data_IF_580901665528
#
_entry.id   IF_580901665528
#
_cell.length_a   1.000
_cell.length_b   1.000
_cell.length_c   1.000
_cell.angle_alpha   90.00
_cell.angle_beta   90.00
_cell.angle_gamma   90.00
#
_symmetry.space_group_name_H-M   'P 1'
#
loop_
_entity.id
_entity.type
_entity.pdbx_description
1 polymer ?
#
# COMPACT_ATOMS: atom_id res chain seq x y z
N UNK A 1 -1.41 -25.15 1.01
CA UNK A 1 -2.64 -25.04 0.88
C UNK A 1 -3.02 -24.07 2.03
N UNK A 2 -2.91 -22.85 1.32
CA UNK A 2 -3.57 -21.46 2.45
C UNK A 2 -5.18 -21.93 2.29
N UNK A 3 -5.20 -22.56 4.02
CA UNK A 3 -6.76 -22.08 3.97
C UNK A 3 -7.43 -20.93 4.62
N UNK A 4 -8.48 -20.51 3.65
CA UNK A 4 -8.62 -19.40 4.06
C UNK A 4 -9.29 -18.90 5.52
N UNK A 5 -9.06 -17.76 6.44
CA UNK A 5 -9.52 -17.82 7.81
C UNK A 5 -11.05 -17.77 7.42
N UNK A 6 -11.41 -18.16 8.86
CA UNK A 6 -13.20 -18.63 9.14
C UNK A 6 -13.22 -17.60 9.60
N UNK A 7 -14.18 -16.86 9.32
CA UNK A 7 -15.10 -15.42 9.71
C UNK A 7 -16.78 -15.75 9.75
N UNK A 8 -17.07 -15.02 11.20
CA UNK A 8 -18.81 -15.40 11.14
C UNK A 8 -19.50 -13.98 10.20
N UNK A 9 -20.36 -14.26 9.48
CA UNK A 9 -20.97 -12.92 8.84
C UNK A 9 -21.34 -12.41 9.96
N UNK A 10 -21.89 -12.57 11.21
CA UNK A 10 -22.12 -11.54 11.59
C UNK A 10 -20.72 -10.57 12.47
N UNK A 11 -19.69 -10.78 11.76
CA UNK A 11 -18.62 -10.27 12.09
C UNK A 11 -18.25 -9.33 11.06
N UNK A 12 -18.97 -9.41 10.17
CA UNK A 12 -18.63 -8.78 8.22
C UNK A 12 -20.10 -7.83 8.14
N UNK A 13 -20.59 -7.32 8.73
CA UNK A 13 -22.24 -6.16 8.92
C UNK A 13 -21.76 -5.21 8.07
N UNK A 14 -20.76 -4.52 8.65
CA UNK A 14 -20.36 -2.94 7.89
C UNK A 14 -19.15 -2.93 7.34
N UNK A 15 -18.87 -2.01 6.53
CA UNK A 15 -17.62 -1.79 6.03
C UNK A 15 -16.46 -1.45 6.97
N UNK A 16 -16.51 -1.13 8.30
CA UNK A 16 -15.42 -0.91 9.06
C UNK A 16 -15.12 -2.22 9.42
N UNK A 17 -16.22 -3.16 9.44
CA UNK A 17 -15.78 -4.79 10.18
C UNK A 17 -15.25 -5.55 8.91
N UNK A 18 -15.81 -5.34 7.71
CA UNK A 18 -15.11 -5.89 6.74
C UNK A 18 -13.48 -5.22 6.54
N UNK A 19 -12.87 -4.24 6.48
CA UNK A 19 -12.07 -3.36 6.31
C UNK A 19 -11.13 -4.14 7.94
N UNK A 20 -11.66 -4.42 8.86
CA UNK A 20 -10.84 -4.94 10.05
C UNK A 20 -10.52 -6.00 9.90
N UNK A 21 -11.50 -7.05 9.32
CA UNK A 21 -11.48 -8.59 9.03
C UNK A 21 -10.20 -8.65 7.47
N UNK A 22 -10.34 -7.92 6.89
CA UNK A 22 -9.57 -8.11 5.70
C UNK A 22 -7.91 -7.64 5.79
N UNK A 23 -7.94 -6.46 6.60
CA UNK A 23 -7.06 -6.29 6.75
C UNK A 23 -5.79 -7.19 7.63
N UNK A 24 -6.96 -7.61 9.04
CA UNK A 24 -5.94 -8.19 9.83
C UNK A 24 -5.31 -9.77 9.22
N UNK A 25 -6.14 -10.34 8.25
CA UNK A 25 -5.50 -11.52 7.09
C UNK A 25 -4.38 -10.76 6.28
N UNK A 26 -4.54 -9.72 6.04
CA UNK A 26 -3.52 -9.13 4.76
C UNK A 26 -2.33 -8.80 5.77
N UNK A 27 -1.97 -8.24 7.01
CA UNK A 27 -0.99 -8.06 7.60
C UNK A 27 -0.54 -9.29 7.96
N UNK A 28 -1.05 -10.36 8.72
CA UNK A 28 -0.27 -11.32 9.06
C UNK A 28 0.19 -12.67 7.81
N UNK A 29 -0.42 -12.34 6.41
CA UNK A 29 -0.05 -12.82 5.34
C UNK A 29 1.21 -11.82 4.83
N UNK A 30 1.25 -10.63 4.64
CA UNK A 30 2.52 -9.82 4.30
C UNK A 30 2.32 -10.19 2.87
N UNK A 31 4.22 -9.62 2.16
CA UNK A 31 4.48 -9.67 0.81
C UNK A 31 4.78 -11.84 1.05
N UNK A 32 4.51 -12.77 2.25
CA UNK A 32 4.85 -14.00 2.10
C UNK A 32 3.88 -14.83 1.02
N UNK A 33 2.54 -13.93 0.38
CA UNK A 33 1.57 -14.64 0.03
C UNK A 33 1.93 -15.15 -1.28
N UNK A 34 1.60 -16.52 -1.98
CA UNK A 34 0.96 -16.93 -3.36
C UNK A 34 -0.10 -16.47 -4.00
N UNK A 35 -1.02 -15.52 -3.21
CA UNK A 35 -2.29 -15.57 -3.55
C UNK A 35 -2.61 -14.13 -4.06
N UNK A 36 -2.49 -13.81 -5.49
CA UNK A 36 -2.55 -12.58 -5.72
C UNK A 36 -3.10 -11.13 -5.85
N UNK A 37 -4.36 -12.24 -5.08
CA UNK A 37 -5.36 -10.85 -4.64
C UNK A 37 -4.65 -10.07 -3.22
N UNK A 38 -4.49 -10.86 -2.16
CA UNK A 38 -4.03 -10.73 -1.04
C UNK A 38 -2.85 -10.09 -1.16
N UNK A 39 -1.76 -10.17 -1.92
CA UNK A 39 -0.90 -9.48 -2.86
C UNK A 39 -0.66 -7.97 -2.66
N UNK A 40 -1.88 -7.71 -3.81
CA UNK A 40 -2.31 -6.77 -4.55
C UNK A 40 -2.93 -5.87 -3.24
N UNK A 41 -3.67 -6.46 -2.94
CA UNK A 41 -4.51 -6.39 -2.01
C UNK A 41 -3.43 -5.01 -0.06
N UNK A 42 -2.49 -6.16 0.12
CA UNK A 42 -1.55 -6.10 1.21
C UNK A 42 -0.91 -4.82 0.53
N UNK A 43 -0.71 -4.86 -0.75
CA UNK A 43 0.29 -3.69 -1.44
C UNK A 43 -0.37 -2.52 -1.08
N UNK A 44 -1.17 -2.26 -1.40
CA UNK A 44 -2.34 -1.32 -1.40
C UNK A 44 -2.43 -0.63 -0.16
N UNK A 45 -3.08 -1.28 0.81
CA UNK A 45 -2.98 -1.42 2.60
C UNK A 45 -1.73 -0.92 3.39
N UNK A 46 -0.93 -1.20 2.45
CA UNK A 46 0.97 -0.84 3.19
C UNK A 46 0.78 0.70 2.47
N UNK A 47 0.89 0.88 1.44
CA UNK A 47 0.65 2.47 0.64
C UNK A 47 0.10 3.12 1.40
N UNK A 48 -1.65 2.67 1.73
CA UNK A 48 -2.45 3.52 2.37
C UNK A 48 -1.92 3.77 3.75
N UNK A 49 -1.72 2.99 4.58
CA UNK A 49 -1.21 2.71 5.72
C UNK A 49 0.04 3.91 6.47
N UNK A 50 1.18 3.72 5.57
CA UNK A 50 2.35 4.39 5.43
C UNK A 50 2.11 5.92 5.24
N UNK A 51 1.53 6.26 4.06
CA UNK A 51 0.61 7.84 3.70
C UNK A 51 0.10 8.25 5.05
N UNK A 52 -0.70 7.61 5.51
CA UNK A 52 -1.40 8.10 6.76
C UNK A 52 -0.23 8.11 8.10
N UNK A 53 0.54 7.35 8.28
CA UNK A 53 1.84 7.64 9.22
C UNK A 53 2.65 9.03 9.65
N UNK A 54 3.37 9.02 8.05
CA UNK A 54 3.74 9.44 7.83
C UNK A 54 4.42 9.76 6.47
N UNK A 55 3.79 9.71 4.86
CA UNK A 55 4.08 10.00 4.44
C UNK A 55 4.95 9.28 3.49
N UNK A 56 5.36 9.58 2.26
CA UNK A 56 6.43 9.07 1.19
C UNK A 56 7.78 8.13 1.95
N UNK A 57 7.88 9.30 3.26
CA UNK A 57 9.41 8.55 3.44
C UNK A 57 8.98 7.40 4.52
N UNK A 58 7.93 7.57 5.17
CA UNK A 58 7.45 5.97 5.76
C UNK A 58 7.35 4.51 4.89
N UNK A 59 6.69 5.47 3.93
CA UNK A 59 6.78 4.17 2.93
C UNK A 59 8.12 3.46 2.08
N UNK A 60 9.12 4.42 2.10
CA UNK A 60 10.18 3.78 1.54
C UNK A 60 11.14 3.37 2.60
N UNK A 61 10.93 3.63 3.67
CA UNK A 61 11.64 3.27 5.15
C UNK A 61 10.88 1.34 5.07
N UNK A 62 9.88 1.77 5.21
CA UNK A 62 9.24 0.20 5.99
C UNK A 62 9.19 -0.20 4.58
N UNK A 63 8.98 -0.54 3.71
CA UNK A 63 8.94 -0.98 2.43
C UNK A 63 10.58 -1.58 2.15
N UNK A 64 11.52 -0.84 2.39
CA UNK A 64 12.95 -0.79 1.96
C UNK A 64 13.62 -2.14 1.71
N UNK A 65 13.37 -2.95 2.58
CA UNK A 65 13.74 -4.73 2.60
C UNK A 65 13.23 -5.21 1.35
N UNK A 66 11.92 -4.88 1.53
CA UNK A 66 10.87 -5.82 -0.13
C UNK A 66 11.22 -4.90 -1.61
N UNK A 67 11.47 -3.78 -1.32
CA UNK A 67 12.03 -2.79 -2.57
C UNK A 67 13.62 -3.12 -3.12
N UNK A 68 14.09 -3.46 -1.85
CA UNK A 68 15.80 -4.00 -2.33
C UNK A 68 15.47 -5.47 -3.03
N UNK A 69 14.65 -6.69 -2.40
CA UNK A 69 14.36 -7.91 -2.82
C UNK A 69 13.72 -7.84 -3.82
N UNK A 70 13.26 -6.87 -4.52
CA UNK A 70 11.93 -7.07 -5.65
C UNK A 70 12.63 -6.38 -7.43
N UNK A 71 13.06 -5.19 -6.37
CA UNK A 71 13.57 -4.09 -7.48
C UNK A 71 12.58 -3.26 -7.31
N UNK A 72 12.96 -1.67 -7.10
CA UNK A 72 12.42 -0.44 -7.30
C UNK A 72 11.08 -0.05 -8.41
N UNK A 73 11.86 -0.52 -9.52
CA UNK A 73 10.65 -0.86 -10.72
C UNK A 73 9.72 -1.37 -10.76
N UNK A 74 10.06 -2.86 -10.40
CA UNK A 74 8.91 -3.83 -10.27
C UNK A 74 7.59 -3.50 -9.21
N UNK A 75 8.48 -2.88 -7.80
CA UNK A 75 7.44 -2.79 -6.57
C UNK A 75 6.88 -1.07 -7.42
N UNK A 76 7.31 -0.30 -7.90
CA UNK A 76 6.40 1.26 -8.91
C UNK A 76 5.56 -0.05 -9.59
N UNK A 77 5.38 -0.60 -10.28
CA UNK A 77 4.96 -1.08 -11.44
C UNK A 77 3.82 -2.23 -10.87
N UNK A 78 4.04 -3.23 -9.73
CA UNK A 78 3.10 -3.05 -8.97
C UNK A 78 1.89 -2.41 -8.15
N UNK A 79 2.68 -1.27 -7.58
CA UNK A 79 2.00 -0.51 -6.56
C UNK A 79 1.03 0.15 -7.47
N UNK A 80 1.44 1.07 -8.69
CA UNK A 80 1.13 1.95 -9.79
C UNK A 80 0.06 0.65 -10.51
N UNK A 81 0.18 -0.39 -10.72
CA UNK A 81 -1.17 -1.63 -10.94
C UNK A 81 -2.19 -1.26 -10.40
N UNK A 82 -2.01 -1.60 -9.00
CA UNK A 82 -3.03 -1.97 -7.80
C UNK A 82 -3.89 -0.63 -8.00
N UNK A 83 -2.99 0.59 -7.57
CA UNK A 83 -3.54 1.94 -7.82
C UNK A 83 -4.46 2.12 -8.33
N UNK A 84 -4.06 1.91 -9.97
CA UNK A 84 -5.05 2.12 -11.16
C UNK A 84 -6.17 1.26 -11.45
N UNK A 85 -6.26 -0.30 -10.56
CA UNK A 85 -7.37 -1.78 -10.69
C UNK A 85 -8.24 -0.87 -9.66
N UNK A 86 -7.80 -0.13 -8.71
CA UNK A 86 -9.02 0.56 -7.69
C UNK A 86 -9.35 1.87 -8.07
N UNK A 87 -9.16 2.25 -9.33
CA UNK A 87 -9.67 3.78 -9.49
C UNK A 87 -8.81 4.53 -9.05
N UNK A 88 -7.96 4.24 -8.55
CA UNK A 88 -6.65 5.85 -7.45
C UNK A 88 -5.78 6.24 -8.37
N UNK A 89 -6.35 6.55 -10.11
CA UNK A 89 -5.38 7.34 -10.87
C UNK A 89 -4.41 8.44 -10.14
N UNK A 90 -5.14 9.41 -9.75
CA UNK A 90 -4.56 10.17 -8.95
C UNK A 90 -3.03 10.12 -8.26
N UNK A 91 -3.44 8.82 -7.52
CA UNK A 91 -2.65 8.13 -6.70
C UNK A 91 -1.40 7.76 -7.63
N UNK A 92 -1.99 7.01 -8.37
CA UNK A 92 -0.51 6.45 -9.52
C UNK A 92 -0.03 7.39 -9.93
N UNK A 93 -0.59 8.65 -10.62
CA UNK A 93 0.30 9.50 -10.89
C UNK A 93 1.34 10.02 -10.16
N UNK A 94 1.62 9.98 -8.91
CA UNK A 94 2.24 10.75 -8.07
C UNK A 94 3.12 9.73 -8.11
N UNK A 95 3.18 8.58 -7.65
CA UNK A 95 3.88 7.55 -8.02
C UNK A 95 5.02 7.66 -9.09
N UNK A 96 4.51 7.06 -9.99
CA UNK A 96 4.62 7.23 -11.63
C UNK A 96 6.01 8.69 -11.65
N UNK A 97 5.39 9.77 -10.98
CA UNK A 97 6.21 10.81 -11.47
C UNK A 97 7.13 11.10 -10.91
N UNK A 98 7.50 10.30 -9.53
CA UNK A 98 8.71 10.46 -8.41
C UNK A 98 9.03 9.87 -7.34
N UNK A 99 8.31 8.23 -7.65
CA UNK A 99 8.58 7.07 -6.94
C UNK A 99 10.13 6.48 -7.39
N UNK A 100 10.88 6.64 -8.77
CA UNK A 100 12.38 6.16 -8.87
C UNK A 100 13.25 7.36 -8.41
N UNK A 101 12.59 8.55 -8.28
CA UNK A 101 12.95 9.24 -7.91
C UNK A 101 13.58 9.50 -6.25
N UNK A 102 12.86 9.63 -5.50
CA UNK A 102 12.30 9.53 -4.13
C UNK A 102 12.97 7.82 -3.76
N UNK A 103 13.01 6.74 -4.29
CA UNK A 103 13.98 5.74 -3.78
C UNK A 103 15.17 6.04 -4.28
N UNK A 104 15.80 6.68 -5.39
CA UNK A 104 17.06 6.84 -5.25
C UNK A 104 17.62 7.95 -4.42
N UNK A 105 16.99 8.64 -3.76
CA UNK A 105 17.66 9.86 -3.05
C UNK A 105 17.53 9.15 -1.27
N UNK A 106 16.28 8.22 -1.27
CA UNK A 106 16.12 7.20 0.04
C UNK A 106 17.39 6.56 0.13
N UNK A 107 17.76 5.87 -0.84
CA UNK A 107 19.38 5.40 -0.86
C UNK A 107 20.30 5.68 -0.81
N UNK A 108 20.98 6.97 -1.26
CA UNK A 108 21.75 7.95 -0.87
C UNK A 108 21.59 8.59 -0.01
N UNK A 109 20.72 8.94 1.12
CA UNK A 109 20.74 9.61 2.31
C UNK A 109 20.85 8.42 3.33
N UNK A 110 20.74 7.16 3.14
CA UNK A 110 21.00 5.99 4.09
C UNK A 110 22.43 5.79 4.04
N UNK A 111 23.13 5.84 2.48
CA UNK A 111 24.43 5.64 2.50
C UNK A 111 25.26 7.05 3.03
N UNK A 112 24.64 7.89 3.63
CA UNK A 112 24.88 9.10 3.77
C UNK A 112 25.77 9.96 2.71
N UNK A 113 25.58 9.93 1.51
CA UNK A 113 25.99 9.91 0.46
C UNK A 113 25.57 11.78 0.00
N UNK A 114 24.17 12.23 0.54
CA UNK A 114 23.64 13.12 0.30
C UNK A 114 22.93 13.86 1.51
N UNK A 115 22.43 15.69 1.59
CA UNK A 115 22.13 15.73 3.06
C UNK A 115 20.64 15.27 3.30
N UNK A 116 19.75 15.69 4.18
CA UNK A 116 18.41 15.85 4.76
C UNK A 116 17.59 16.35 3.94
N UNK A 117 17.41 17.51 3.55
CA UNK A 117 17.19 18.61 3.02
C UNK A 117 17.13 18.20 1.52
N UNK A 118 18.43 17.57 1.13
CA UNK A 118 18.23 17.48 -0.32
C UNK A 118 17.05 16.00 -0.75
N UNK A 119 17.25 14.92 0.29
CA UNK A 119 16.08 14.15 0.20
C UNK A 119 14.41 15.19 0.39
N UNK A 120 14.58 15.25 1.64
CA UNK A 120 13.07 16.04 1.94
C UNK A 120 12.69 17.31 0.80
N UNK A 121 13.46 17.76 -0.26
CA UNK A 121 13.29 18.75 -1.04
C UNK A 121 12.27 17.89 -2.53
N UNK A 122 12.56 16.37 -2.40
CA UNK A 122 11.40 15.49 -3.42
C UNK A 122 10.13 14.90 -2.49
N UNK A 123 10.68 14.14 -1.19
CA UNK A 123 9.68 14.18 -0.67
C UNK A 123 8.66 14.54 -0.15
N UNK A 124 8.44 16.50 -0.05
CA UNK A 124 7.73 17.36 0.42
C UNK A 124 7.00 17.60 -0.93
N UNK A 125 7.32 17.39 -2.02
CA UNK A 125 6.34 17.80 -3.25
C UNK A 125 5.58 16.47 -3.43
N UNK A 126 5.90 15.32 -3.45
CA UNK A 126 5.08 14.09 -3.49
C UNK A 126 4.25 14.24 -2.19
N UNK A 127 4.50 14.20 -1.24
CA UNK A 127 3.56 14.66 -0.27
C UNK A 127 2.38 15.63 -0.68
N UNK A 128 2.73 16.73 -0.76
CA UNK A 128 2.10 17.66 -1.39
C UNK A 128 0.77 17.49 -1.83
N UNK A 129 1.33 16.64 -3.25
CA UNK A 129 0.57 16.44 -4.23
C UNK A 129 -0.64 15.10 -3.64
N UNK A 130 -0.02 14.49 -2.65
CA UNK A 130 -0.87 13.66 -2.05
C UNK A 130 -2.22 13.78 -1.27
N UNK A 131 -1.72 14.84 -0.32
CA UNK A 131 -2.37 15.42 0.82
C UNK A 131 -3.64 16.59 -0.02
N UNK A 132 -3.01 16.78 -1.36
CA UNK A 132 -3.78 17.92 -2.21
C UNK A 132 -4.96 16.71 -2.72
N UNK A 133 -5.24 15.71 -2.73
CA UNK A 133 -6.42 14.54 -2.98
C UNK A 133 -7.26 14.42 -2.38
N UNK A 134 -7.30 15.05 -0.91
CA UNK A 134 -7.95 15.03 0.17
C UNK A 134 -8.68 13.67 0.74
N UNK A 135 -7.52 12.85 1.01
CA UNK A 135 -7.48 11.39 1.77
C UNK A 135 -9.10 10.61 0.80
N UNK A 136 -9.22 10.69 -0.08
CA UNK A 136 -10.33 9.86 -0.84
C UNK A 136 -9.79 7.98 -1.02
N UNK A 137 -8.12 8.13 -0.99
CA UNK A 137 -8.05 6.69 -0.83
C UNK A 137 -8.88 5.85 0.01
N UNK A 138 -9.06 6.14 1.50
CA UNK A 138 -9.62 5.12 2.05
C UNK A 138 -10.59 4.78 1.65
N UNK A 139 -11.80 5.40 1.05
CA UNK A 139 -13.17 5.02 0.66
C UNK A 139 -13.21 4.33 -0.77
N UNK A 140 -11.90 4.22 -1.20
CA UNK A 140 -11.54 3.31 -2.46
C UNK A 140 -10.90 1.97 -2.06
N UNK A 141 -9.93 1.80 -1.17
CA UNK A 141 -10.00 0.64 -1.05
C UNK A 141 -10.54 0.07 0.26
N UNK A 142 -11.96 0.86 1.31
CA UNK A 142 -12.58 -0.22 1.31
C UNK A 142 -13.65 -0.66 0.36
N UNK A 143 -14.07 0.33 -0.68
CA UNK A 143 -14.67 -0.11 -1.82
C UNK A 143 -13.74 -1.51 -2.62
N UNK A 144 -12.81 -1.67 -2.70
CA UNK A 144 -12.17 -2.50 -2.96
C UNK A 144 -11.93 -3.68 -2.34
N UNK A 145 -11.65 -3.62 -0.82
CA UNK A 145 -12.37 -4.58 0.11
C UNK A 145 -13.20 -5.38 0.42
N UNK A 146 -14.12 -4.66 0.37
CA UNK A 146 -15.96 -5.16 0.24
C UNK A 146 -15.71 -6.15 -1.39
N UNK A 147 -15.26 -5.74 -2.18
CA UNK A 147 -15.17 -6.81 -3.32
C UNK A 147 -14.48 -8.05 -3.20
N UNK A 148 -13.10 -7.91 -2.47
CA UNK A 148 -12.58 -9.34 -2.45
C UNK A 148 -12.51 -9.82 -1.33
N UNK A 149 -13.08 -9.67 -0.32
CA UNK A 149 -13.35 -10.21 1.11
C UNK A 149 -13.41 -11.39 0.83
N UNK A 150 -14.73 -12.28 0.13
CA UNK A 150 -14.63 -12.94 0.08
C UNK A 150 -13.46 -14.26 -0.61
N UNK A 151 -12.78 -13.67 -1.56
CA UNK A 151 -11.51 -13.97 -2.03
C UNK A 151 -10.38 -14.28 -0.93
N UNK A 152 -10.30 -13.86 0.03
CA UNK A 152 -9.73 -13.70 1.70
C UNK A 152 -9.64 -14.26 2.47
N UNK A 153 -11.71 -14.75 3.04
CA UNK A 153 -11.58 -15.08 4.01
C UNK A 153 -12.78 -15.75 3.68
N UNK A 154 -13.02 -17.18 4.55
CA UNK A 154 -14.29 -17.95 4.36
C UNK A 154 -15.56 -17.68 5.34
N UNK A 155 -16.74 -17.17 4.94
CA UNK A 155 -17.92 -16.43 5.62
C UNK A 155 -18.63 -17.63 5.94
N UNK A 156 -18.33 -17.94 7.49
CA UNK A 156 -19.46 -19.28 7.64
C UNK A 156 -20.43 -18.25 9.04
N UNK A 157 -21.69 -19.10 9.00
CA UNK A 157 -22.66 -18.66 10.04
C UNK A 157 -22.41 -18.86 11.47
#
# INVERSE_FOLDING_TARGET
>A
MNMKPKIKRTDLLNRDDIWNAVSSVLIESAYRTENKVAYEAFTVLQYYSEMESGGHESLLRWNSEHIEEVGITRYLEELIGVLEKIDAHEYAMIEKKFGQEMWRMYVALENNEIDENEFYSVIDKANEEYYNLNEKLRDLLESYFIMIHTDLIEVVD
#
